data_IF_857885884538
#
_entry.id   IF_857885884538
#
_cell.length_a   1.000
_cell.length_b   1.000
_cell.length_c   1.000
_cell.angle_alpha   90.00
_cell.angle_beta   90.00
_cell.angle_gamma   90.00
#
_symmetry.space_group_name_H-M   'P 1'
#
loop_
_entity.id
_entity.type
_entity.pdbx_description
1 polymer ?
#
# COMPACT_ATOMS: atom_id res chain seq x y z
N UNK A 1 36.09 -28.44 -2.97
CA UNK A 1 36.37 -28.76 -1.93
C UNK A 1 35.10 -29.52 -2.61
N UNK A 2 34.41 -30.39 -1.83
CA UNK A 2 33.14 -31.28 -2.10
C UNK A 2 33.05 -31.96 -0.57
N UNK A 3 31.59 -31.70 0.16
CA UNK A 3 30.78 -32.00 1.16
C UNK A 3 29.95 -33.10 0.36
N UNK A 4 29.85 -34.24 0.74
CA UNK A 4 28.94 -35.25 0.78
C UNK A 4 28.37 -36.36 1.63
N UNK A 5 27.60 -36.76 2.20
CA UNK A 5 26.77 -37.80 2.79
C UNK A 5 26.64 -38.90 1.62
N UNK A 6 26.31 -40.27 2.21
CA UNK A 6 26.37 -41.56 0.95
C UNK A 6 25.73 -41.67 1.62
N UNK A 7 25.19 -42.18 3.09
CA UNK A 7 23.93 -42.91 3.88
C UNK A 7 23.31 -42.34 5.12
N UNK A 8 23.43 -41.03 5.07
CA UNK A 8 22.96 -40.32 6.14
C UNK A 8 23.06 -38.40 5.84
N UNK A 9 22.73 -37.35 7.12
CA UNK A 9 22.71 -36.29 7.13
C UNK A 9 23.85 -35.23 6.33
N UNK A 10 24.07 -33.99 6.27
CA UNK A 10 25.22 -33.40 6.53
C UNK A 10 24.22 -32.00 7.29
N UNK A 11 24.82 -32.01 8.71
CA UNK A 11 24.31 -30.23 9.40
C UNK A 11 25.67 -29.41 9.41
N UNK A 12 24.77 -28.46 9.19
CA UNK A 12 25.46 -27.12 9.38
C UNK A 12 24.96 -26.36 10.49
N UNK A 13 26.06 -25.95 11.90
CA UNK A 13 25.56 -25.51 12.86
C UNK A 13 26.42 -24.04 13.28
N UNK A 14 25.79 -23.11 13.82
CA UNK A 14 26.77 -21.90 14.17
C UNK A 14 26.61 -21.33 15.01
N UNK A 15 26.79 -20.40 16.29
CA UNK A 15 26.47 -19.84 17.44
C UNK A 15 26.06 -18.27 16.98
N UNK A 16 26.58 -18.33 15.60
CA UNK A 16 25.94 -16.67 15.26
C UNK A 16 25.49 -16.45 13.90
N UNK A 17 26.52 -16.97 13.05
CA UNK A 17 26.23 -16.69 11.00
C UNK A 17 26.33 -18.23 10.31
N UNK A 18 25.42 -18.28 9.44
CA UNK A 18 26.33 -19.29 8.49
C UNK A 18 26.20 -18.54 7.19
N UNK A 19 26.80 -18.48 6.33
CA UNK A 19 27.20 -17.64 5.18
C UNK A 19 27.83 -18.52 3.97
N UNK A 20 26.73 -18.57 2.99
CA UNK A 20 27.32 -19.52 1.85
C UNK A 20 27.48 -18.47 0.72
N UNK A 21 28.60 -18.54 -0.19
CA UNK A 21 28.90 -17.12 -0.70
C UNK A 21 29.67 -17.65 -2.42
N UNK A 22 29.24 -17.14 -3.59
CA UNK A 22 30.20 -17.53 -4.88
C UNK A 22 29.22 -15.74 -6.02
N UNK A 23 30.53 -15.35 -5.85
CA UNK A 23 30.30 -14.51 -7.30
C UNK A 23 29.35 -13.55 -7.27
N UNK A 24 29.47 -13.22 -6.12
CA UNK A 24 28.84 -11.92 -5.62
C UNK A 24 27.30 -12.46 -4.67
N UNK A 25 26.81 -13.61 -5.02
CA UNK A 25 25.35 -14.26 -4.71
C UNK A 25 25.48 -15.14 -3.31
N UNK A 26 24.96 -14.92 -2.62
CA UNK A 26 24.94 -15.45 -0.88
C UNK A 26 23.51 -16.05 -0.46
N UNK A 27 23.71 -16.76 0.34
CA UNK A 27 22.57 -17.04 1.35
C UNK A 27 23.32 -17.27 2.82
N UNK A 28 22.37 -16.58 4.11
CA UNK A 28 22.51 -15.59 5.36
C UNK A 28 21.96 -16.57 6.40
N UNK A 29 22.26 -16.76 7.06
CA UNK A 29 21.48 -17.31 8.38
C UNK A 29 21.79 -17.01 9.56
N UNK A 30 21.12 -15.98 10.52
CA UNK A 30 21.80 -15.71 11.33
C UNK A 30 20.30 -15.43 12.34
N UNK A 31 20.66 -14.76 13.69
CA UNK A 31 19.34 -14.59 14.66
C UNK A 31 18.29 -13.18 13.55
N UNK A 32 18.66 -12.14 13.13
CA UNK A 32 17.57 -11.51 12.02
C UNK A 32 16.53 -12.29 10.98
N UNK A 33 16.83 -13.55 10.69
CA UNK A 33 16.16 -14.68 9.79
C UNK A 33 17.13 -15.30 8.75
N UNK A 34 16.40 -15.69 7.81
CA UNK A 34 17.19 -15.89 6.54
C UNK A 34 17.05 -15.12 5.04
N UNK A 35 18.28 -15.13 4.89
CA UNK A 35 18.31 -13.53 3.71
C UNK A 35 19.37 -14.49 2.34
N UNK A 36 18.35 -13.87 1.13
CA UNK A 36 19.61 -14.18 -0.03
C UNK A 36 19.91 -13.21 -0.96
N UNK A 37 20.69 -13.00 -1.59
CA UNK A 37 20.64 -12.48 -2.74
C UNK A 37 21.81 -12.83 -3.59
N UNK A 38 21.62 -12.18 -5.17
CA UNK A 38 22.47 -12.41 -6.33
C UNK A 38 22.55 -11.13 -7.11
N UNK A 39 23.83 -10.88 -7.68
CA UNK A 39 23.61 -9.64 -8.99
C UNK A 39 22.60 -10.10 -9.88
N UNK A 40 22.84 -11.16 -10.50
CA UNK A 40 21.76 -11.70 -11.39
C UNK A 40 20.54 -11.46 -11.53
N UNK A 41 19.91 -12.95 -12.31
CA UNK A 41 18.51 -13.36 -12.09
C UNK A 41 18.66 -14.39 -11.16
N UNK A 42 17.42 -14.62 -10.56
CA UNK A 42 17.22 -15.96 -9.27
C UNK A 42 15.78 -16.20 -10.07
N UNK A 43 16.08 -17.69 -10.45
CA UNK A 43 14.48 -18.19 -10.58
C UNK A 43 14.68 -19.35 -9.62
N UNK A 44 13.40 -19.43 -9.12
CA UNK A 44 13.23 -20.65 -8.25
C UNK A 44 11.71 -21.61 -9.16
N UNK A 45 12.18 -22.36 -9.45
CA UNK A 45 11.73 -23.20 -10.56
C UNK A 45 10.89 -24.45 -9.50
N UNK A 46 9.35 -24.28 -9.56
CA UNK A 46 8.40 -25.69 -8.95
C UNK A 46 6.65 -25.48 -9.23
N UNK A 47 6.41 -26.47 -8.93
CA UNK A 47 5.38 -26.89 -9.91
C UNK A 47 4.39 -26.08 -9.09
N UNK A 48 4.82 -26.21 -7.27
CA UNK A 48 3.97 -25.37 -6.48
C UNK A 48 4.63 -24.68 -5.70
N UNK A 49 4.58 -23.34 -4.86
CA UNK A 49 5.25 -22.52 -3.74
C UNK A 49 4.03 -22.77 -2.51
N UNK A 50 4.49 -23.58 -1.71
CA UNK A 50 3.96 -23.30 -0.21
C UNK A 50 4.03 -21.85 0.12
N UNK A 51 2.69 -20.86 0.56
CA UNK A 51 2.88 -19.62 1.84
C UNK A 51 3.05 -20.58 2.81
N UNK A 52 3.40 -20.29 3.86
CA UNK A 52 3.29 -20.34 5.46
C UNK A 52 1.78 -19.87 5.66
N UNK A 53 0.77 -20.09 6.02
CA UNK A 53 -0.48 -19.47 6.47
C UNK A 53 -0.50 -18.14 6.74
N UNK A 54 -1.34 -17.16 6.68
CA UNK A 54 -1.03 -16.21 6.97
C UNK A 54 -1.26 -15.42 8.72
N UNK A 55 -0.10 -15.12 9.24
CA UNK A 55 0.32 -14.78 10.42
C UNK A 55 -0.92 -13.55 10.45
N UNK A 56 -1.87 -13.67 11.45
CA UNK A 56 -2.95 -12.54 11.02
C UNK A 56 -2.01 -11.21 11.88
N UNK A 57 -1.92 -9.98 11.41
CA UNK A 57 -1.58 -9.52 12.26
C UNK A 57 -3.07 -8.79 12.85
N UNK A 58 -3.24 -8.66 13.90
CA UNK A 58 -4.15 -7.85 14.26
C UNK A 58 -3.96 -6.42 13.90
N UNK A 59 -4.58 -6.30 13.23
CA UNK A 59 -4.46 -4.24 12.99
C UNK A 59 -5.58 -3.79 13.86
N UNK A 60 -4.63 -3.72 15.34
CA UNK A 60 -5.39 -3.26 15.96
C UNK A 60 -4.69 -1.36 16.22
N UNK A 61 -3.93 -1.05 15.26
CA UNK A 61 -3.27 -0.02 14.95
C UNK A 61 -2.81 0.64 13.65
N UNK A 62 -3.47 0.36 12.64
CA UNK A 62 -4.09 1.02 11.59
C UNK A 62 -4.25 2.59 12.18
N UNK A 63 -3.67 3.78 11.48
CA UNK A 63 -4.12 5.27 11.89
C UNK A 63 -5.91 4.87 11.68
N UNK A 64 -6.81 5.54 12.10
CA UNK A 64 -8.15 5.01 11.42
C UNK A 64 -8.18 7.03 10.25
N UNK A 65 -8.08 6.46 9.18
CA UNK A 65 -8.13 7.57 7.86
C UNK A 65 -9.52 7.83 7.52
N UNK A 66 -10.05 8.78 7.94
CA UNK A 66 -11.46 9.59 7.55
C UNK A 66 -11.05 9.99 6.42
N UNK A 67 -12.40 9.37 5.35
CA UNK A 67 -12.48 9.31 3.98
C UNK A 67 -13.84 10.22 3.90
N UNK A 68 -13.88 11.24 2.86
CA UNK A 68 -15.37 12.31 2.61
C UNK A 68 -15.21 12.53 1.52
N UNK A 69 -16.11 12.46 0.42
CA UNK A 69 -16.39 12.78 -0.55
C UNK A 69 -17.94 13.44 -0.57
N UNK A 70 -18.18 14.75 -1.26
CA UNK A 70 -19.43 15.27 -1.83
C UNK A 70 -20.05 15.17 -2.59
N UNK A 71 -21.21 14.42 -2.46
CA UNK A 71 -22.15 14.77 -3.83
C UNK A 71 -23.12 15.91 -4.16
N UNK A 72 -22.96 16.15 -5.20
CA UNK A 72 -23.85 18.08 -5.59
C UNK A 72 -24.72 17.35 -6.62
N UNK A 73 -26.42 17.56 -6.14
CA UNK A 73 -27.51 17.29 -6.97
C UNK A 73 -28.18 18.22 -7.64
N UNK A 74 -29.03 18.73 -8.29
CA UNK A 74 -30.00 19.84 -8.48
C UNK A 74 -31.51 19.69 -7.37
N UNK A 75 -32.01 20.56 -7.62
CA UNK A 75 -33.57 20.29 -6.91
C UNK A 75 -34.24 19.29 -7.26
N UNK A 76 -34.14 18.42 -8.33
CA UNK A 76 -34.94 17.38 -9.20
C UNK A 76 -33.73 16.18 -8.63
N UNK A 77 -32.91 16.17 -7.76
CA UNK A 77 -32.18 15.15 -7.33
C UNK A 77 -30.76 15.17 -8.90
N UNK A 78 -30.89 15.27 -9.65
CA UNK A 78 -30.13 15.34 -11.33
C UNK A 78 -28.47 15.61 -10.38
N UNK A 79 -27.86 14.61 -10.99
CA UNK A 79 -26.15 14.73 -10.72
C UNK A 79 -25.53 15.97 -11.51
N UNK A 80 -25.14 16.89 -10.84
CA UNK A 80 -24.36 18.10 -11.11
C UNK A 80 -22.96 17.57 -11.57
N UNK A 81 -23.08 16.98 -12.96
CA UNK A 81 -21.90 16.75 -13.10
C UNK A 81 -20.79 18.01 -13.98
N UNK A 82 -19.51 17.27 -13.67
CA UNK A 82 -18.86 18.33 -14.63
C UNK A 82 -18.70 20.03 -13.94
N UNK A 83 -18.82 20.10 -12.97
CA UNK A 83 -18.83 21.83 -12.21
C UNK A 83 -18.07 22.04 -11.30
N UNK A 84 -17.29 23.10 -11.60
CA UNK A 84 -16.21 23.36 -10.73
C UNK A 84 -16.70 23.57 -9.19
N UNK A 85 -16.29 22.63 -8.39
CA UNK A 85 -16.22 23.42 -7.52
C UNK A 85 -15.13 24.01 -6.27
N UNK A 86 -15.09 24.28 -4.90
CA UNK A 86 -13.81 24.50 -4.21
C UNK A 86 -14.45 23.64 -2.87
N UNK A 87 -13.69 23.13 -2.20
CA UNK A 87 -13.92 22.52 -0.74
C UNK A 87 -12.76 23.29 0.09
N UNK A 88 -13.63 23.86 0.91
CA UNK A 88 -12.49 24.29 2.47
C UNK A 88 -12.37 23.63 3.27
N UNK A 89 -10.86 23.29 3.89
CA UNK A 89 -10.38 22.54 5.21
C UNK A 89 -10.51 23.15 5.75
N UNK A 90 -10.75 22.63 7.45
CA UNK A 90 -10.64 23.98 8.86
C UNK A 90 -9.43 24.19 9.22
N UNK A 91 -8.39 23.82 8.16
CA UNK A 91 -7.31 24.60 8.20
C UNK A 91 -7.02 25.60 7.21
N UNK A 92 -7.71 26.13 6.82
CA UNK A 92 -7.55 27.09 5.68
C UNK A 92 -7.53 26.79 4.22
N UNK A 93 -7.33 25.69 3.81
CA UNK A 93 -6.72 25.32 2.79
C UNK A 93 -8.32 24.59 1.44
N UNK A 94 -8.03 25.42 0.57
CA UNK A 94 -9.00 25.70 0.04
C UNK A 94 -8.50 24.46 -1.43
N UNK A 95 -9.34 23.05 -1.98
CA UNK A 95 -9.16 22.61 -3.16
C UNK A 95 -10.37 22.84 -3.86
N UNK A 96 -9.72 23.16 -5.04
CA UNK A 96 -10.79 22.82 -5.89
C UNK A 96 -10.58 21.43 -6.92
N UNK A 97 -11.42 21.64 -8.02
CA UNK A 97 -12.18 20.54 -8.48
C UNK A 97 -13.20 20.76 -9.36
N UNK A 98 -13.43 19.48 -10.04
CA UNK A 98 -14.42 19.28 -10.92
C UNK A 98 -15.47 17.78 -10.70
N UNK A 99 -16.49 18.40 -10.46
CA UNK A 99 -17.35 16.90 -10.12
C UNK A 99 -17.43 15.74 -11.28
N UNK A 100 -17.17 14.54 -11.24
CA UNK A 100 -16.99 13.73 -11.63
C UNK A 100 -18.64 13.55 -12.41
N UNK A 101 -19.44 11.83 -13.12
CA UNK A 101 -20.12 11.33 -13.49
C UNK A 101 -21.23 11.20 -12.69
N UNK A 102 -20.90 11.43 -11.84
CA UNK A 102 -22.29 11.17 -10.99
C UNK A 102 -22.26 12.51 -9.84
N UNK A 103 -21.46 13.42 -10.26
CA UNK A 103 -21.40 14.42 -9.41
C UNK A 103 -20.70 14.80 -7.98
N UNK A 104 -20.35 13.93 -8.34
CA UNK A 104 -19.14 14.08 -6.38
C UNK A 104 -17.76 14.41 -7.03
N UNK A 105 -17.42 15.11 -6.12
CA UNK A 105 -16.15 15.31 -5.77
C UNK A 105 -14.91 14.40 -5.42
N UNK A 106 -13.55 14.61 -6.04
CA UNK A 106 -12.73 14.17 -5.14
C UNK A 106 -12.64 13.50 -3.83
N UNK A 107 -12.09 12.33 -3.13
CA UNK A 107 -11.95 11.87 -1.84
C UNK A 107 -11.21 12.63 -1.46
N UNK A 108 -11.46 13.34 -0.09
CA UNK A 108 -10.29 13.87 0.80
C UNK A 108 -9.90 12.93 2.06
N UNK A 109 -9.27 12.68 2.16
CA UNK A 109 -8.82 11.75 3.32
C UNK A 109 -7.78 12.65 4.59
N UNK A 110 -8.53 12.28 5.70
CA UNK A 110 -7.69 12.98 6.87
C UNK A 110 -7.79 11.96 7.81
N UNK A 111 -6.47 12.17 8.92
CA UNK A 111 -6.09 11.19 10.19
C UNK A 111 -6.98 11.71 11.26
N UNK A 112 -7.60 12.73 11.30
CA UNK A 112 -8.54 13.01 12.20
C UNK A 112 -10.21 13.48 11.39
N UNK A 113 -11.34 13.17 12.06
CA UNK A 113 -12.55 13.98 11.67
C UNK A 113 -12.16 15.56 11.72
N UNK A 114 -12.22 15.90 10.48
CA UNK A 114 -12.11 17.19 10.04
C UNK A 114 -13.64 17.83 9.58
N UNK A 115 -13.99 19.06 9.88
CA UNK A 115 -15.22 19.97 8.79
C UNK A 115 -14.51 20.71 7.91
N UNK A 116 -15.19 20.01 6.63
CA UNK A 116 -15.16 20.18 5.10
C UNK A 116 -16.30 21.20 4.72
N UNK A 117 -16.21 21.55 4.52
CA UNK A 117 -17.25 22.94 3.52
C UNK A 117 -17.13 22.76 1.85
N UNK A 118 -18.13 22.24 1.15
CA UNK A 118 -18.26 22.11 -0.52
C UNK A 118 -18.87 23.00 -1.09
N UNK A 119 -18.78 23.83 -1.86
CA UNK A 119 -19.57 24.71 -2.69
C UNK A 119 -19.20 24.82 -4.35
N UNK A 120 -20.32 24.64 -4.85
CA UNK A 120 -20.09 24.71 -6.60
C UNK A 120 -20.23 26.30 -6.75
N UNK A 121 -18.84 26.38 -7.96
CA UNK A 121 -19.23 27.56 -8.46
C UNK A 121 -19.83 27.49 -9.88
N UNK A 122 -21.16 28.54 -9.74
CA UNK A 122 -21.92 28.43 -10.53
C UNK A 122 -21.31 29.94 -11.53
N UNK A 123 -21.40 29.30 -12.75
CA UNK A 123 -20.55 30.59 -14.04
C UNK A 123 -22.13 31.31 -14.51
N UNK A 124 -22.31 32.14 -13.45
CA UNK A 124 -23.27 33.38 -13.87
C UNK A 124 -22.68 34.12 -15.64
N UNK A 125 -23.72 33.46 -16.51
CA UNK A 125 -22.93 34.04 -18.12
C UNK A 125 -24.03 35.23 -17.75
N UNK A 126 -23.05 36.36 -18.28
CA UNK A 126 -23.96 38.36 -18.26
C UNK A 126 -25.22 38.20 -19.37
#
# INVERSE_FOLDING_TARGET
FKIISTKGSIELAAAEEILATAGGSYIKINKSGIEHGTPGTWFAWAATHGKPSEKSLSVAHLPKNYARKFEFKDENGNALVNKKYVVYKESGEAVRGVTDGEGKTQTFYSPAVEELTAHLILEVKP
#
